data_IF_266784054167
#
_entry.id   IF_266784054167
#
_cell.length_a   1.000
_cell.length_b   1.000
_cell.length_c   1.000
_cell.angle_alpha   90.00
_cell.angle_beta   90.00
_cell.angle_gamma   90.00
#
_symmetry.space_group_name_H-M   'P 1'
#
loop_
_entity.id
_entity.type
_entity.pdbx_description
1 polymer ?
#
# COMPACT_ATOMS: atom_id res chain seq x y z
N UNK A 1 2.04 -18.88 8.86
CA UNK A 1 0.72 -19.43 9.04
C UNK A 1 -0.18 -18.32 9.53
N UNK A 2 -1.68 -18.46 9.00
CA UNK A 2 -2.80 -17.56 9.98
C UNK A 2 -2.50 -16.75 11.40
N UNK A 3 -1.96 -17.90 12.35
CA UNK A 3 -2.14 -17.24 13.27
C UNK A 3 -0.70 -15.86 13.62
N UNK A 4 0.07 -16.77 12.93
CA UNK A 4 1.23 -15.61 12.85
C UNK A 4 1.41 -14.20 12.62
N UNK A 5 0.07 -14.41 11.01
CA UNK A 5 -0.25 -13.42 10.01
C UNK A 5 -0.96 -12.45 11.22
N UNK A 6 -2.00 -12.78 11.81
CA UNK A 6 -3.18 -11.94 12.47
C UNK A 6 -2.31 -11.53 13.52
N UNK A 7 -1.27 -12.30 14.48
CA UNK A 7 -0.50 -11.26 15.34
C UNK A 7 0.23 -10.38 14.82
N UNK A 8 0.68 -10.39 14.44
CA UNK A 8 1.84 -9.42 13.55
C UNK A 8 0.50 -8.31 13.25
N UNK A 9 0.16 -8.55 12.29
CA UNK A 9 -1.30 -7.35 12.11
C UNK A 9 -1.73 -6.65 13.18
N UNK A 10 -2.36 -7.43 14.10
CA UNK A 10 -2.90 -6.80 15.47
C UNK A 10 -1.33 -6.38 16.13
N UNK A 11 -0.50 -6.50 16.42
CA UNK A 11 0.53 -6.08 16.98
C UNK A 11 1.02 -5.11 16.51
N UNK A 12 1.42 -4.75 15.10
CA UNK A 12 1.42 -3.74 14.46
C UNK A 12 0.05 -2.46 14.39
N UNK A 13 -0.36 -2.78 14.15
CA UNK A 13 -1.73 -1.68 14.37
C UNK A 13 -2.10 -1.00 15.77
N UNK A 14 -2.04 -2.16 16.43
CA UNK A 14 -2.38 -1.99 18.96
C UNK A 14 -1.13 -0.81 18.97
N UNK A 15 0.27 -1.17 18.28
CA UNK A 15 1.51 -0.65 19.25
C UNK A 15 2.01 0.94 18.32
N UNK A 16 1.97 0.64 16.92
CA UNK A 16 1.95 1.81 16.03
C UNK A 16 0.79 2.43 15.26
N UNK A 17 -0.24 2.00 14.94
CA UNK A 17 -0.95 2.49 14.05
C UNK A 17 -0.99 2.29 13.06
N UNK A 18 -0.06 1.34 12.99
CA UNK A 18 0.47 0.86 11.06
C UNK A 18 -0.48 -0.09 10.75
N UNK A 19 -1.28 0.34 9.47
CA UNK A 19 -2.69 -0.45 9.35
C UNK A 19 -1.99 -1.03 7.76
N UNK A 20 -0.41 -0.65 7.25
CA UNK A 20 -0.65 -1.41 6.00
C UNK A 20 0.83 -2.28 6.71
N UNK A 21 1.16 -3.76 6.04
CA UNK A 21 1.82 -4.54 6.60
C UNK A 21 1.99 -5.22 5.13
N UNK A 22 3.49 -5.44 4.76
CA UNK A 22 3.86 -6.15 3.46
C UNK A 22 4.17 -7.42 3.26
N UNK A 23 3.84 -8.15 2.45
CA UNK A 23 4.11 -10.04 2.63
C UNK A 23 4.27 -10.29 1.05
N UNK A 24 6.07 -9.95 1.11
CA UNK A 24 6.12 -10.72 -0.58
C UNK A 24 5.75 -9.04 -1.05
N UNK A 25 4.83 -9.69 -2.42
CA UNK A 25 4.19 -8.18 -3.19
C UNK A 25 2.95 -7.80 -3.21
N UNK A 26 2.73 -8.42 -1.83
CA UNK A 26 1.16 -8.47 -1.56
C UNK A 26 1.06 -7.65 0.04
N UNK A 27 0.02 -6.32 -0.56
CA UNK A 27 0.23 -5.28 0.56
C UNK A 27 -1.12 -5.45 1.38
N UNK A 28 -1.05 -5.99 2.76
CA UNK A 28 -1.89 -6.42 3.70
C UNK A 28 -2.61 -4.82 4.40
N UNK A 29 -4.13 -4.60 4.15
CA UNK A 29 -4.57 -2.88 4.79
C UNK A 29 -5.34 -3.63 5.96
N UNK A 30 -5.37 -2.95 7.35
CA UNK A 30 -6.29 -2.88 8.51
C UNK A 30 -7.03 -1.48 8.24
N UNK A 31 -8.51 -2.23 8.39
CA UNK A 31 -9.64 -0.96 7.77
C UNK A 31 -8.83 -0.19 9.43
N UNK A 32 -8.66 1.27 10.07
CA UNK A 32 -9.10 1.95 11.29
C UNK A 32 -10.03 2.31 11.32
N UNK A 33 -11.14 2.66 10.10
CA UNK A 33 -12.33 3.19 10.60
C UNK A 33 -12.52 4.20 10.87
N UNK A 34 -11.33 5.46 10.75
CA UNK A 34 -10.95 6.64 10.75
C UNK A 34 -9.89 7.20 9.65
N UNK A 35 -10.09 8.20 9.79
CA UNK A 35 -9.00 8.95 8.63
C UNK A 35 -7.53 8.62 9.16
N UNK A 36 -6.99 8.30 8.40
CA UNK A 36 -5.49 8.79 8.81
C UNK A 36 -4.61 10.08 8.08
N UNK A 37 -3.43 10.76 8.99
CA UNK A 37 -2.77 12.07 7.74
C UNK A 37 -1.55 10.96 7.38
N UNK A 38 -1.93 9.88 6.30
CA UNK A 38 -0.59 9.28 5.45
C UNK A 38 -0.59 9.51 4.19
N UNK A 39 -1.54 10.67 3.67
CA UNK A 39 -2.14 10.22 2.34
C UNK A 39 -1.99 11.92 1.82
N UNK A 40 -2.36 12.29 0.39
CA UNK A 40 -2.29 13.06 0.03
C UNK A 40 -0.43 13.54 -0.66
N UNK A 41 -0.65 14.62 -1.62
CA UNK A 41 0.75 15.20 -2.32
C UNK A 41 1.41 15.23 -1.90
N UNK A 42 2.01 15.42 -0.49
CA UNK A 42 3.24 15.37 0.65
C UNK A 42 4.10 13.66 0.04
N UNK A 43 2.86 12.74 0.80
CA UNK A 43 3.17 11.50 1.05
C UNK A 43 3.61 10.81 -0.52
N UNK A 44 2.62 11.37 -1.59
CA UNK A 44 2.82 10.96 -2.67
C UNK A 44 4.18 11.56 -3.79
N UNK A 45 4.79 12.94 -3.05
CA UNK A 45 6.01 12.45 -4.01
C UNK A 45 7.33 12.31 -2.82
N UNK A 46 6.84 12.05 -1.35
CA UNK A 46 7.77 11.16 -0.92
C UNK A 46 8.00 9.58 -1.78
N UNK A 47 7.13 9.16 -2.23
CA UNK A 47 7.01 8.00 -2.86
C UNK A 47 7.60 7.62 -3.91
N UNK A 48 7.51 8.79 -4.85
CA UNK A 48 8.06 9.15 -6.26
C UNK A 48 9.02 9.71 -6.20
N UNK A 49 9.92 10.00 -4.95
CA UNK A 49 11.01 10.48 -5.01
C UNK A 49 12.17 9.67 -4.09
N UNK A 50 11.86 8.40 -3.97
CA UNK A 50 12.56 7.18 -3.89
C UNK A 50 13.47 6.55 -4.87
N UNK A 51 14.42 6.07 -4.26
CA UNK A 51 15.31 5.68 -5.49
C UNK A 51 14.20 4.16 -6.27
N UNK A 52 14.59 3.92 -7.41
CA UNK A 52 13.91 2.91 -7.60
C UNK A 52 14.64 1.39 -7.06
N UNK A 53 15.82 1.37 -6.95
CA UNK A 53 16.71 -0.15 -6.39
C UNK A 53 16.41 0.44 -4.70
N UNK A 54 15.88 1.23 -4.22
CA UNK A 54 14.73 1.04 -3.06
C UNK A 54 14.11 0.12 -2.36
N UNK A 55 14.54 -1.10 -2.14
CA UNK A 55 13.27 -1.82 -1.42
C UNK A 55 12.28 -1.55 -0.77
N UNK A 56 12.36 -0.47 -0.08
CA UNK A 56 12.02 -0.36 1.62
C UNK A 56 11.45 1.26 1.55
N UNK A 57 10.16 1.20 0.88
CA UNK A 57 9.44 2.64 1.38
C UNK A 57 8.42 1.74 2.45
N UNK A 58 8.40 2.56 3.39
CA UNK A 58 7.15 2.15 4.61
C UNK A 58 5.94 1.42 3.51
N UNK A 59 5.52 0.39 4.46
CA UNK A 59 4.68 -0.21 4.06
C UNK A 59 3.23 0.58 3.90
N UNK A 60 2.83 0.91 2.61
CA UNK A 60 1.31 1.85 1.95
C UNK A 60 1.25 1.32 0.47
N UNK A 61 -0.15 2.07 0.29
CA UNK A 61 -0.97 1.41 -1.30
C UNK A 61 0.14 2.02 -2.23
N UNK A 62 0.91 3.23 -1.39
CA UNK A 62 1.42 4.04 -2.97
C UNK A 62 2.43 3.62 -3.10
N UNK A 63 3.31 2.71 -2.49
CA UNK A 63 4.39 1.60 -2.87
C UNK A 63 4.02 0.59 -3.74
N UNK A 64 2.80 0.07 -3.53
CA UNK A 64 2.44 -1.28 -4.71
C UNK A 64 2.27 -0.46 -5.97
N UNK A 65 2.03 1.17 -6.01
CA UNK A 65 1.42 2.02 -7.29
C UNK A 65 2.60 2.10 -7.54
N UNK A 66 4.02 2.57 -7.04
CA UNK A 66 5.15 2.56 -7.22
C UNK A 66 5.89 1.97 -7.82
N UNK A 67 6.14 1.07 -7.10
CA UNK A 67 6.29 -0.70 -8.11
C UNK A 67 5.91 -0.76 -9.32
N UNK A 68 4.21 -0.96 -9.17
CA UNK A 68 3.68 -1.68 -10.23
C UNK A 68 4.17 -0.61 -11.32
N UNK A 69 4.26 0.74 -11.47
CA UNK A 69 4.53 2.05 -12.33
C UNK A 69 5.95 1.81 -12.89
N UNK A 70 6.76 1.17 -12.07
CA UNK A 70 8.13 1.27 -12.19
C UNK A 70 8.42 -0.30 -13.71
N UNK A 71 7.81 -1.29 -12.75
CA UNK A 71 7.69 -2.38 -13.61
C UNK A 71 7.14 -2.24 -14.91
N UNK A 72 5.92 -1.06 -15.03
CA UNK A 72 5.14 -0.99 -16.45
C UNK A 72 6.72 -0.34 -17.28
N UNK A 73 7.18 0.66 -17.07
CA UNK A 73 8.03 1.65 -17.36
C UNK A 73 9.43 0.49 -17.53
N UNK A 74 9.82 -0.11 -16.92
CA UNK A 74 11.32 -0.81 -17.01
C UNK A 74 10.98 -1.56 -17.71
N UNK A 75 10.21 -3.01 -17.26
CA UNK A 75 10.02 -4.21 -18.03
C UNK A 75 9.12 -4.06 -19.37
N UNK A 76 8.88 -3.01 -19.55
CA UNK A 76 7.44 -2.93 -20.62
C UNK A 76 6.61 -3.78 -20.94
N UNK A 77 6.14 -4.08 -19.57
CA UNK A 77 4.90 -5.49 -19.04
C UNK A 77 4.14 -4.65 -18.81
N UNK A 78 2.77 -5.21 -18.87
CA UNK A 78 1.25 -4.58 -18.54
C UNK A 78 1.26 -5.37 -16.95
N UNK A 79 0.66 -4.51 -16.28
CA UNK A 79 0.97 -4.67 -14.52
C UNK A 79 -0.76 -4.57 -14.41
N UNK A 80 -0.88 -5.44 -13.58
CA UNK A 80 -1.98 -5.64 -12.57
C UNK A 80 -2.17 -5.59 -11.40
N UNK A 81 -3.12 -4.58 -10.59
CA UNK A 81 -3.22 -3.95 -9.14
C UNK A 81 -4.55 -4.68 -8.60
N UNK A 82 -4.47 -6.39 -8.06
CA UNK A 82 -5.78 -7.12 -7.73
C UNK A 82 -6.22 -6.62 -5.71
N UNK A 83 -6.95 -5.97 -5.80
CA UNK A 83 -7.74 -5.63 -4.69
C UNK A 83 -8.73 -6.40 -4.53
N UNK A 84 -8.40 -7.15 -2.86
CA UNK A 84 -9.62 -7.56 -2.75
C UNK A 84 -9.69 -7.61 -1.26
N UNK A 85 -11.19 -8.13 -0.87
CA UNK A 85 -11.70 -8.39 0.73
C UNK A 85 -12.81 -8.02 0.51
N UNK A 86 -13.66 -7.97 2.28
CA UNK A 86 -14.93 -7.85 1.84
C UNK A 86 -15.88 -6.74 2.03
N UNK A 87 -16.96 -6.32 2.04
CA UNK A 87 -17.56 -5.20 1.89
C UNK A 87 -17.25 -4.62 3.22
N UNK A 88 -16.81 -3.64 3.22
CA UNK A 88 -16.44 -2.85 4.38
C UNK A 88 -15.04 -2.84 4.97
N UNK A 89 -14.15 -3.23 4.20
CA UNK A 89 -12.92 -3.72 4.26
C UNK A 89 -11.80 -2.33 4.07
N UNK A 90 -12.64 -1.64 2.79
CA UNK A 90 -11.53 -0.38 2.85
C UNK A 90 -11.39 -0.08 0.93
N UNK A 91 -12.09 -1.58 0.55
CA UNK A 91 -11.31 -1.68 -0.84
C UNK A 91 -11.63 -0.16 -2.12
N UNK A 92 -12.38 0.42 -1.67
CA UNK A 92 -13.20 1.55 -2.36
C UNK A 92 -12.14 2.40 -2.46
N UNK A 93 -11.98 3.03 -1.06
CA UNK A 93 -10.53 3.94 -0.64
C UNK A 93 -9.33 3.49 -0.79
N UNK A 94 -9.03 2.64 -0.94
CA UNK A 94 -7.66 1.97 -1.39
C UNK A 94 -7.64 2.09 -3.11
N UNK A 95 -8.28 1.69 -3.66
CA UNK A 95 -8.81 2.31 -4.92
C UNK A 95 -8.44 3.44 -5.21
N UNK A 96 -9.38 4.59 -4.81
CA UNK A 96 -9.18 6.10 -4.70
C UNK A 96 -7.53 6.67 -4.33
N UNK A 97 -7.04 5.68 -3.74
CA UNK A 97 -5.54 6.13 -3.43
C UNK A 97 -4.75 5.61 -4.51
N UNK A 98 -4.65 4.66 -4.52
CA UNK A 98 -4.02 4.30 -6.02
C UNK A 98 -4.03 4.74 -7.34
N UNK A 99 -5.46 5.38 -7.45
CA UNK A 99 -5.53 6.34 -9.04
C UNK A 99 -4.95 7.80 -8.44
N UNK A 100 -5.43 8.27 -7.32
CA UNK A 100 -4.71 9.62 -6.91
C UNK A 100 -2.95 9.36 -7.14
N UNK A 101 -2.64 8.45 -6.85
CA UNK A 101 -0.87 8.17 -6.95
C UNK A 101 -0.70 8.24 -8.84
N UNK A 102 -1.11 7.18 -9.03
CA UNK A 102 -1.22 7.07 -10.68
C UNK A 102 -1.13 8.53 -11.29
N UNK A 103 -2.64 9.23 -10.98
CA UNK A 103 -2.59 9.91 -11.60
C UNK A 103 -1.72 11.48 -11.47
N UNK A 104 -1.33 11.26 -10.62
CA UNK A 104 -0.55 12.63 -9.85
C UNK A 104 0.68 13.44 -10.67
#
# INVERSE_FOLDING_TARGET
>A
NEAEIFTALRSRYLQGRQIYTLMGQTLIAVNPYHHLEIYGDGFIRKYRNLPRTSDKGVPHVYEIARQAEGSLKEDLRSQAILITGESGAGKTETLKYLVEYLCY
#
